data_IF_139295330263
#
_entry.id   IF_139295330263
#
_cell.length_a   1.000
_cell.length_b   1.000
_cell.length_c   1.000
_cell.angle_alpha   90.00
_cell.angle_beta   90.00
_cell.angle_gamma   90.00
#
_symmetry.space_group_name_H-M   'P 1'
#
loop_
_entity.id
_entity.type
_entity.pdbx_description
1 polymer ?
#
# COMPACT_ATOMS: atom_id res chain seq x y z
N UNK A 1 -37.31 21.97 5.38
CA UNK A 1 -36.29 22.24 4.13
C UNK A 1 -34.85 22.54 4.01
N UNK A 2 -34.75 21.76 3.81
CA UNK A 2 -33.19 21.24 3.02
C UNK A 2 -32.56 22.60 2.23
N UNK A 3 -32.14 23.47 2.48
CA UNK A 3 -31.09 24.13 1.36
C UNK A 3 -29.90 23.69 1.39
N UNK A 4 -30.41 22.52 -0.10
CA UNK A 4 -29.31 22.34 -0.99
C UNK A 4 -29.08 23.42 -1.25
N UNK A 5 -27.87 24.34 -1.34
CA UNK A 5 -26.77 24.89 -1.85
C UNK A 5 -26.46 24.35 -2.68
N UNK A 6 -26.74 24.90 -4.50
CA UNK A 6 -26.20 24.15 -5.36
C UNK A 6 -24.61 23.95 -5.02
N UNK A 7 -24.04 22.77 -5.85
CA UNK A 7 -22.89 22.51 -5.92
C UNK A 7 -22.06 23.37 -6.69
N UNK A 8 -21.26 24.14 -6.47
CA UNK A 8 -20.72 25.17 -7.67
C UNK A 8 -20.14 24.59 -9.19
N UNK A 9 -20.59 25.05 -10.39
CA UNK A 9 -20.55 24.62 -11.59
C UNK A 9 -18.84 23.99 -11.81
N UNK A 10 -17.98 24.81 -11.15
CA UNK A 10 -16.41 24.18 -10.82
C UNK A 10 -16.30 23.45 -10.45
N UNK A 11 -16.95 23.03 -9.31
CA UNK A 11 -16.86 21.46 -8.39
C UNK A 11 -16.92 20.32 -9.43
N UNK A 12 -18.37 19.96 -10.42
CA UNK A 12 -18.93 19.56 -10.67
C UNK A 12 -18.16 19.02 -12.31
N UNK A 13 -17.73 20.25 -12.25
CA UNK A 13 -16.35 20.12 -13.62
C UNK A 13 -15.07 19.34 -13.27
N UNK A 14 -14.26 19.63 -12.19
CA UNK A 14 -13.38 18.98 -11.57
C UNK A 14 -13.22 17.67 -11.03
N UNK A 15 -14.59 16.95 -10.80
CA UNK A 15 -15.49 16.02 -10.96
C UNK A 15 -15.38 15.19 -11.73
N UNK A 16 -15.95 15.99 -12.62
CA UNK A 16 -16.22 14.80 -13.67
C UNK A 16 -14.94 14.98 -14.52
N UNK A 17 -14.07 15.95 -14.65
CA UNK A 17 -12.39 15.60 -15.29
C UNK A 17 -11.72 14.42 -14.87
N UNK A 18 -11.89 14.48 -13.21
CA UNK A 18 -10.94 13.31 -12.52
C UNK A 18 -11.73 11.96 -13.29
N UNK A 19 -13.24 11.74 -12.94
CA UNK A 19 -13.39 10.31 -13.70
C UNK A 19 -12.70 10.15 -15.16
N UNK A 20 -12.83 10.98 -15.87
CA UNK A 20 -12.74 10.91 -17.10
C UNK A 20 -11.16 10.77 -17.45
N UNK A 21 -9.97 11.62 -16.72
CA UNK A 21 -8.64 10.89 -16.50
C UNK A 21 -8.74 9.49 -15.96
N UNK A 22 -9.42 8.81 -14.94
CA UNK A 22 -9.61 7.52 -14.35
C UNK A 22 -10.05 6.69 -15.21
N UNK A 23 -10.44 7.07 -15.79
CA UNK A 23 -10.99 6.19 -17.24
C UNK A 23 -10.52 5.99 -18.27
N UNK A 24 -9.50 6.79 -18.93
CA UNK A 24 -8.88 7.00 -19.87
C UNK A 24 -7.27 6.19 -18.97
N UNK A 25 -7.32 6.45 -18.54
CA UNK A 25 -5.63 5.88 -17.48
C UNK A 25 -6.22 4.47 -17.44
N UNK A 26 -7.29 3.37 -17.21
CA UNK A 26 -7.51 2.18 -16.92
C UNK A 26 -7.82 2.14 -15.99
N UNK A 27 -7.68 2.86 -14.71
CA UNK A 27 -7.83 2.80 -13.63
C UNK A 27 -9.08 2.45 -12.68
N UNK A 28 -10.39 2.89 -13.98
CA UNK A 28 -11.97 2.89 -13.77
C UNK A 28 -12.47 2.30 -14.55
N UNK A 29 -12.68 1.44 -14.58
CA UNK A 29 -13.54 0.70 -15.62
C UNK A 29 -15.30 0.54 -15.37
N UNK A 30 -15.28 -0.11 -14.08
CA UNK A 30 -16.96 -0.20 -13.87
C UNK A 30 -18.03 0.79 -13.85
N UNK A 31 -18.69 0.89 -14.44
CA UNK A 31 -20.11 1.86 -14.85
C UNK A 31 -20.28 2.08 -13.71
N UNK A 32 -20.58 1.51 -13.02
CA UNK A 32 -21.27 1.52 -10.92
C UNK A 32 -20.58 2.87 -10.33
N UNK A 33 -19.22 2.36 -10.32
CA UNK A 33 -18.51 3.00 -9.49
C UNK A 33 -17.81 4.21 -10.34
N UNK A 34 -17.90 4.13 -11.52
CA UNK A 34 -17.89 5.49 -12.43
C UNK A 34 -19.26 6.70 -12.33
N UNK A 35 -20.29 5.93 -12.07
CA UNK A 35 -21.53 6.93 -11.75
C UNK A 35 -21.51 7.55 -10.13
N UNK A 36 -20.82 6.47 -9.28
CA UNK A 36 -20.89 6.80 -7.85
C UNK A 36 -20.04 8.15 -7.30
N UNK A 37 -18.52 7.92 -8.55
CA UNK A 37 -17.78 8.82 -8.18
C UNK A 37 -18.08 10.62 -9.13
N UNK A 38 -18.58 10.42 -10.02
CA UNK A 38 -19.45 11.35 -10.56
C UNK A 38 -20.30 11.94 -9.63
N UNK A 39 -21.52 10.93 -8.71
CA UNK A 39 -22.20 11.84 -7.90
C UNK A 39 -22.06 12.68 -6.67
N UNK A 40 -20.74 12.19 -6.16
CA UNK A 40 -20.79 12.17 -4.59
C UNK A 40 -19.75 13.29 -4.85
N UNK A 41 -19.88 14.25 -4.15
CA UNK A 41 -19.23 15.89 -4.28
C UNK A 41 -17.95 15.77 -3.23
N UNK A 42 -16.54 15.15 -3.69
CA UNK A 42 -15.47 14.54 -3.03
C UNK A 42 -15.21 16.06 -2.09
N UNK A 43 -15.08 17.60 -2.64
CA UNK A 43 -14.51 18.23 -1.82
C UNK A 43 -15.01 18.70 -0.89
N UNK A 44 -16.74 18.07 -0.32
CA UNK A 44 -17.48 18.36 0.61
C UNK A 44 -16.43 17.24 1.58
N UNK A 45 -15.76 16.32 1.46
CA UNK A 45 -15.24 15.45 2.33
C UNK A 45 -13.23 16.34 2.66
N UNK A 46 -13.27 17.17 2.47
CA UNK A 46 -12.21 17.90 2.64
C UNK A 46 -12.17 18.71 3.19
N UNK A 47 -11.19 19.10 4.11
CA UNK A 47 -10.92 20.44 5.39
C UNK A 47 -11.52 21.64 4.05
N UNK A 48 -12.34 22.52 5.08
CA UNK A 48 -13.33 23.63 4.38
C UNK A 48 -12.37 24.49 3.70
N UNK A 49 -10.57 24.49 4.28
CA UNK A 49 -9.96 25.58 3.59
C UNK A 49 -9.03 24.76 2.21
N UNK A 50 -9.60 23.16 1.32
CA UNK A 50 -8.67 23.09 0.71
C UNK A 50 -9.76 23.19 -0.51
N UNK A 51 -8.58 23.99 -1.52
CA UNK A 51 -8.79 24.59 -2.83
C UNK A 51 -9.69 23.22 -3.71
N UNK A 52 -10.63 23.61 -4.57
CA UNK A 52 -11.01 22.86 -5.15
C UNK A 52 -9.89 21.77 -6.15
N UNK A 53 -9.10 22.53 -6.81
CA UNK A 53 -8.14 21.64 -7.12
C UNK A 53 -7.16 20.48 -6.52
N UNK A 54 -7.04 20.50 -5.51
CA UNK A 54 -6.54 20.09 -4.31
C UNK A 54 -7.16 19.26 -4.31
N UNK A 55 -8.78 19.31 -3.72
CA UNK A 55 -9.79 18.72 -3.55
C UNK A 55 -9.69 17.37 -4.51
N UNK A 56 -9.70 17.96 -6.10
CA UNK A 56 -10.01 17.29 -7.48
C UNK A 56 -8.74 17.08 -7.94
N UNK A 57 -7.29 16.67 -7.01
CA UNK A 57 -6.43 16.05 -7.60
C UNK A 57 -6.81 14.72 -8.06
N UNK A 58 -6.45 14.06 -9.07
CA UNK A 58 -6.49 12.53 -9.36
C UNK A 58 -5.68 11.52 -8.38
N UNK A 59 -4.51 12.17 -8.51
CA UNK A 59 -3.17 11.48 -7.72
C UNK A 59 -2.70 12.03 -6.14
N UNK A 60 -3.37 12.60 -6.19
CA UNK A 60 -2.78 13.37 -4.35
C UNK A 60 -3.75 12.74 -3.28
N UNK A 61 -3.57 12.08 -2.20
CA UNK A 61 -4.51 12.68 -1.14
C UNK A 61 -4.38 13.68 -0.52
N UNK A 62 -5.88 14.04 0.47
CA UNK A 62 -5.79 15.57 1.37
C UNK A 62 -5.63 15.08 2.56
N UNK A 63 -4.46 15.59 3.26
CA UNK A 63 -4.69 15.26 4.64
C UNK A 63 -5.55 16.22 5.38
N UNK A 64 -6.30 14.90 6.25
CA UNK A 64 -7.04 15.69 7.41
C UNK A 64 -6.97 15.39 8.91
N UNK A 65 -5.82 14.89 9.17
CA UNK A 65 -5.12 14.96 10.44
C UNK A 65 -3.57 14.85 10.60
N UNK A 66 -3.09 15.51 11.13
CA UNK A 66 -1.73 15.19 11.77
C UNK A 66 -1.50 15.15 12.83
N UNK A 67 -0.23 14.37 13.26
CA UNK A 67 0.21 14.90 15.05
C UNK A 67 1.03 15.71 15.18
N UNK A 68 1.54 16.16 16.32
CA UNK A 68 2.29 17.24 16.80
C UNK A 68 3.57 17.21 16.12
N UNK A 69 4.21 16.16 15.86
CA UNK A 69 5.17 15.87 14.78
C UNK A 69 4.95 15.75 13.58
N UNK A 70 3.80 16.44 12.88
CA UNK A 70 3.55 16.27 11.57
C UNK A 70 3.22 14.80 10.75
N UNK A 71 3.27 14.06 11.22
CA UNK A 71 2.62 12.63 10.93
C UNK A 71 1.63 12.70 10.20
N UNK A 72 1.77 12.58 9.23
CA UNK A 72 -0.01 12.11 8.83
C UNK A 72 -0.74 10.86 9.41
N UNK A 73 -2.20 11.12 9.66
CA UNK A 73 -2.60 10.36 10.74
C UNK A 73 -4.12 9.97 10.13
N UNK A 74 -4.18 11.33 9.13
CA UNK A 74 -5.61 10.62 8.91
C UNK A 74 -5.71 11.71 6.83
N UNK A 75 -6.48 11.27 6.26
CA UNK A 75 -6.61 11.22 4.64
C UNK A 75 -7.81 10.91 4.02
N UNK A 76 -8.15 11.93 3.28
CA UNK A 76 -9.02 11.57 1.96
C UNK A 76 -8.24 11.18 0.95
N UNK A 77 -8.20 9.62 0.82
CA UNK A 77 -7.10 9.23 -0.75
C UNK A 77 -7.34 9.77 -1.57
N UNK A 78 -6.26 9.78 -2.23
CA UNK A 78 -6.07 10.42 -3.84
C UNK A 78 -7.55 9.39 -4.52
N UNK A 79 -8.60 9.73 -5.56
CA UNK A 79 -9.46 9.31 -6.08
C UNK A 79 -9.06 7.99 -7.20
N UNK A 80 -7.76 8.33 -7.41
CA UNK A 80 -7.10 7.10 -7.83
C UNK A 80 -7.20 5.86 -7.29
N UNK A 81 -6.57 6.07 -6.19
CA UNK A 81 -6.20 4.85 -5.22
C UNK A 81 -7.50 4.14 -4.45
N UNK A 82 -8.93 5.40 -4.69
CA UNK A 82 -10.55 4.72 -4.20
C UNK A 82 -10.69 4.37 -5.24
N UNK A 83 -10.31 4.66 -6.01
CA UNK A 83 -11.20 3.84 -7.66
C UNK A 83 -10.68 2.56 -7.83
N UNK A 84 -9.08 2.31 -7.57
CA UNK A 84 -8.45 1.28 -7.68
C UNK A 84 -9.13 0.23 -6.69
N UNK A 85 -9.31 0.59 -5.32
CA UNK A 85 -9.97 0.02 -4.37
C UNK A 85 -11.42 -0.66 -4.87
N UNK A 86 -12.23 0.45 -5.19
CA UNK A 86 -13.60 0.24 -4.90
C UNK A 86 -13.33 -1.39 -6.11
N UNK A 87 -13.16 -1.10 -7.22
CA UNK A 87 -12.86 -2.28 -8.12
C UNK A 87 -12.36 -3.59 -7.71
N UNK A 88 -11.26 -3.33 -6.65
CA UNK A 88 -11.14 -4.47 -6.36
C UNK A 88 -11.85 -5.12 -5.38
N UNK A 89 -12.76 -4.48 -4.47
CA UNK A 89 -13.67 -4.49 -3.82
C UNK A 89 -14.83 -5.38 -4.33
N UNK A 90 -15.43 -4.66 -5.74
CA UNK A 90 -16.37 -5.71 -6.45
C UNK A 90 -17.65 -5.54 -5.65
N UNK A 91 -17.86 -4.02 -5.14
CA UNK A 91 -19.15 -4.03 -4.59
C UNK A 91 -20.21 -3.87 -4.99
N UNK A 92 -21.39 -4.83 -4.43
CA UNK A 92 -22.83 -5.50 -5.48
C UNK A 92 -23.84 -4.55 -4.25
N UNK A 93 -25.12 -4.33 -4.96
CA UNK A 93 -26.41 -3.99 -4.30
C UNK A 93 -26.67 -5.18 -3.15
N UNK A 94 -27.07 -4.15 -1.53
CA UNK A 94 -27.84 -5.57 -1.19
C UNK A 94 -26.98 -5.91 -0.03
N UNK A 95 -25.24 -5.55 -0.72
CA UNK A 95 -23.98 -6.24 0.30
C UNK A 95 -24.27 -5.27 1.59
N UNK A 96 -23.04 -5.94 2.35
CA UNK A 96 -23.32 -5.78 3.33
C UNK A 96 -21.34 -4.96 3.83
N UNK A 97 -21.24 -4.34 3.99
CA UNK A 97 -19.83 -3.55 3.87
C UNK A 97 -19.27 -3.28 5.55
N UNK A 98 -17.86 -3.90 6.19
CA UNK A 98 -17.16 -3.29 6.91
C UNK A 98 -15.65 -2.41 6.56
N UNK A 99 -16.03 -0.97 6.47
CA UNK A 99 -14.84 -0.42 6.03
C UNK A 99 -13.95 0.09 7.43
N UNK A 100 -12.79 -0.24 7.23
CA UNK A 100 -11.61 0.12 8.07
C UNK A 100 -11.04 1.52 7.56
N UNK A 101 -11.04 2.52 8.65
CA UNK A 101 -10.37 3.85 8.61
C UNK A 101 -11.75 4.81 8.06
N UNK A 102 -12.19 5.55 8.91
CA UNK A 102 -13.22 6.63 8.44
C UNK A 102 -12.56 7.80 8.26
N UNK A 103 -12.92 7.96 6.66
CA UNK A 103 -12.63 9.46 6.26
C UNK A 103 -13.98 10.03 6.16
N UNK A 104 -15.02 9.48 5.64
CA UNK A 104 -16.41 9.48 5.24
C UNK A 104 -17.09 9.69 3.92
N UNK A 105 -15.78 9.97 2.96
CA UNK A 105 -16.09 10.15 1.70
C UNK A 105 -15.80 8.89 1.04
N UNK A 106 -15.28 7.38 1.49
CA UNK A 106 -15.30 6.46 0.92
C UNK A 106 -16.60 5.25 1.49
N UNK A 107 -17.17 5.93 2.76
CA UNK A 107 -18.58 5.42 3.04
C UNK A 107 -19.07 5.94 2.29
N UNK A 108 -19.69 6.84 1.74
CA UNK A 108 -20.40 7.53 0.74
C UNK A 108 -20.57 6.59 -0.37
N UNK A 109 -18.72 6.22 -0.83
CA UNK A 109 -19.25 5.42 -1.97
C UNK A 109 -19.88 4.00 -2.16
N UNK A 110 -19.46 3.23 -0.92
CA UNK A 110 -19.81 2.72 -0.42
C UNK A 110 -21.38 2.32 -0.66
N UNK A 111 -21.91 3.42 0.50
CA UNK A 111 -23.29 3.39 0.44
C UNK A 111 -24.42 3.48 -0.86
N UNK A 112 -23.37 4.43 -1.49
CA UNK A 112 -24.26 4.46 -3.12
C UNK A 112 -23.88 2.87 -3.72
N UNK A 113 -22.88 2.28 -3.87
CA UNK A 113 -22.47 1.04 -4.09
C UNK A 113 -23.43 -0.16 -3.97
N UNK A 114 -23.66 -0.48 -2.32
CA UNK A 114 -25.13 -1.32 -1.84
C UNK A 114 -26.00 -0.88 -1.75
N UNK A 115 -26.47 0.55 -2.78
CA UNK A 115 -27.89 0.83 -2.40
C UNK A 115 -29.13 0.72 -1.16
N UNK A 116 -30.32 0.76 -1.46
CA UNK A 116 -31.06 1.04 0.00
C UNK A 116 -31.46 -0.66 0.87
N UNK A 117 -30.74 -1.78 -0.14
CA UNK A 117 -30.91 -2.80 0.63
C UNK A 117 -29.54 -3.27 1.08
N UNK A 118 -28.54 -2.87 1.05
CA UNK A 118 -27.36 -2.34 1.63
C UNK A 118 -27.04 -2.07 2.83
N UNK A 119 -26.09 -2.58 3.60
CA UNK A 119 -25.71 -1.90 4.75
C UNK A 119 -23.98 -1.42 4.71
N UNK A 120 -23.29 -0.15 5.81
CA UNK A 120 -22.01 0.34 5.83
C UNK A 120 -21.99 0.38 6.73
N UNK A 121 -20.91 0.07 7.78
CA UNK A 121 -20.41 -0.04 8.77
C UNK A 121 -18.82 0.77 8.65
N UNK A 122 -18.53 2.00 8.99
CA UNK A 122 -16.99 2.82 8.96
C UNK A 122 -16.71 2.68 10.18
N UNK A 123 -15.05 2.46 10.59
CA UNK A 123 -15.02 2.36 11.96
C UNK A 123 -14.07 2.93 11.78
N UNK A 124 -13.26 3.76 13.03
CA UNK A 124 -11.75 4.31 13.09
C UNK A 124 -11.74 4.39 14.69
N UNK A 125 -10.00 4.36 15.16
CA UNK A 125 -9.74 4.15 16.73
C UNK A 125 -10.13 5.63 17.07
N UNK A 126 -9.73 7.09 16.41
CA UNK A 126 -9.78 8.37 16.35
C UNK A 126 -11.04 8.63 16.66
N UNK A 127 -11.81 9.05 17.64
CA UNK A 127 -12.91 9.87 18.01
C UNK A 127 -13.57 11.25 16.98
N UNK A 128 -11.72 12.15 16.86
CA UNK A 128 -12.33 12.96 16.32
C UNK A 128 -12.75 12.73 14.56
N UNK A 129 -12.03 11.69 14.07
CA UNK A 129 -11.87 10.84 12.62
C UNK A 129 -13.59 10.53 12.56
N UNK A 130 -13.98 9.88 13.62
CA UNK A 130 -15.72 9.26 13.25
C UNK A 130 -16.48 10.26 13.54
N UNK A 131 -16.36 11.65 14.51
CA UNK A 131 -17.44 12.37 14.71
C UNK A 131 -17.44 13.75 13.50
N UNK A 132 -15.72 13.93 12.92
CA UNK A 132 -16.29 14.55 11.47
C UNK A 132 -16.83 13.74 10.06
N UNK A 133 -16.45 12.03 10.52
CA UNK A 133 -16.77 11.24 9.33
C UNK A 133 -18.56 11.15 9.28
N UNK A 134 -19.13 11.05 10.38
CA UNK A 134 -20.57 10.93 11.17
C UNK A 134 -21.21 12.36 10.34
N UNK A 135 -20.75 13.64 10.64
CA UNK A 135 -21.40 14.91 10.34
C UNK A 135 -21.23 15.30 9.25
N UNK A 136 -20.13 14.39 8.75
CA UNK A 136 -19.84 14.66 6.94
C UNK A 136 -21.33 14.17 6.38
N UNK A 137 -21.22 12.78 6.63
CA UNK A 137 -22.25 11.74 6.31
C UNK A 137 -23.22 12.24 6.12
N UNK A 138 -23.95 12.51 7.36
CA UNK A 138 -25.17 13.09 7.74
C UNK A 138 -25.41 14.44 6.68
N UNK A 139 -24.82 15.28 6.84
CA UNK A 139 -24.47 16.61 6.26
C UNK A 139 -24.91 15.96 4.56
N UNK A 140 -24.05 15.13 3.99
CA UNK A 140 -24.63 14.95 2.70
C UNK A 140 -25.82 13.82 2.59
N UNK A 141 -26.46 13.45 3.29
CA UNK A 141 -27.65 12.43 2.88
C UNK A 141 -27.59 11.11 3.29
N UNK A 142 -26.19 10.49 4.09
CA UNK A 142 -25.38 9.42 3.88
C UNK A 142 -25.74 8.53 5.61
N UNK A 143 -26.66 9.62 6.43
CA UNK A 143 -26.62 9.34 7.81
C UNK A 143 -27.54 8.32 7.91
N UNK A 144 -27.61 6.71 7.05
CA UNK A 144 -28.17 5.32 6.97
C UNK A 144 -26.31 4.89 7.21
N UNK A 145 -25.17 5.20 7.19
CA UNK A 145 -23.74 4.71 7.29
C UNK A 145 -23.89 4.54 8.93
N UNK A 146 -23.86 3.18 9.10
CA UNK A 146 -23.01 3.12 10.40
C UNK A 146 -21.76 3.69 10.62
N UNK A 147 -21.70 4.73 11.68
CA UNK A 147 -19.89 5.35 12.30
C UNK A 147 -19.72 4.93 13.52
N UNK A 148 -18.56 3.88 13.73
CA UNK A 148 -18.31 3.24 15.33
C UNK A 148 -16.42 3.75 15.32
N UNK A 149 -16.62 3.76 16.80
CA UNK A 149 -15.34 4.86 17.07
C UNK A 149 -14.84 3.05 18.01
N UNK A 150 -13.71 2.39 17.42
CA UNK A 150 -13.34 1.55 17.72
C UNK A 150 -11.99 1.41 17.20
N UNK A 151 -10.90 0.35 18.31
CA UNK A 151 -10.15 -0.35 17.55
C UNK A 151 -10.35 -1.80 16.67
N UNK A 152 -10.36 -1.85 15.47
CA UNK A 152 -10.90 -2.30 15.01
C UNK A 152 -10.13 -3.77 14.17
N UNK A 153 -8.93 -3.85 14.95
CA UNK A 153 -8.19 -5.15 15.51
C UNK A 153 -8.99 -6.16 16.30
N UNK A 154 -10.13 -5.62 17.27
CA UNK A 154 -11.31 -6.62 17.59
C UNK A 154 -12.66 -6.55 16.73
N UNK A 155 -13.23 -7.42 17.15
CA UNK A 155 -14.23 -7.89 16.37
C UNK A 155 -15.52 -6.61 16.74
N UNK A 156 -15.94 -5.55 15.74
CA UNK A 156 -17.06 -4.85 16.08
C UNK A 156 -18.66 -5.37 16.75
N UNK A 157 -19.19 -5.33 17.75
CA UNK A 157 -20.36 -5.80 18.30
C UNK A 157 -20.86 -5.61 17.41
N UNK A 158 -21.90 -6.44 17.46
CA UNK A 158 -23.35 -6.63 17.12
C UNK A 158 -23.26 -6.22 14.86
N UNK A 159 -21.78 -6.67 14.70
CA UNK A 159 -21.92 -6.00 13.37
C UNK A 159 -22.26 -7.92 12.78
N UNK A 160 -22.02 -8.66 13.14
CA UNK A 160 -22.68 -9.87 12.39
C UNK A 160 -21.40 -10.11 11.24
N UNK A 161 -22.07 -10.81 10.17
CA UNK A 161 -21.16 -11.38 8.88
C UNK A 161 -21.33 -10.27 7.62
N UNK A 162 -20.23 -9.85 7.54
CA UNK A 162 -20.30 -8.90 6.30
C UNK A 162 -19.44 -9.86 4.85
N UNK A 163 -19.91 -9.01 4.01
CA UNK A 163 -19.90 -9.36 2.39
C UNK A 163 -18.30 -8.94 1.98
N UNK A 164 -17.74 -7.61 2.35
CA UNK A 164 -16.49 -7.31 2.36
C UNK A 164 -15.86 -6.45 3.47
N UNK A 165 -14.74 -6.57 3.55
CA UNK A 165 -14.06 -5.67 4.19
C UNK A 165 -13.29 -4.78 3.73
N UNK A 166 -13.24 -3.66 3.93
CA UNK A 166 -12.85 -3.11 3.17
C UNK A 166 -11.36 -1.70 4.09
N UNK A 167 -10.20 -2.11 4.10
CA UNK A 167 -9.16 -1.78 5.00
C UNK A 167 -9.02 -0.26 4.06
N UNK A 168 -8.46 0.95 4.91
CA UNK A 168 -8.21 1.99 3.93
C UNK A 168 -7.26 2.86 5.18
N UNK A 169 -6.40 2.02 6.02
CA UNK A 169 -5.08 2.47 6.12
C UNK A 169 -4.08 1.20 5.75
N UNK A 170 -2.42 1.70 6.11
CA UNK A 170 -1.82 0.41 5.69
C UNK A 170 -1.01 -0.43 7.07
N UNK A 171 -1.75 -1.27 6.45
CA UNK A 171 -2.11 -2.73 7.03
C UNK A 171 -0.31 -3.43 7.58
N UNK A 172 0.26 -3.53 8.64
CA UNK A 172 1.13 -4.59 8.59
C UNK A 172 0.96 -5.92 8.53
N UNK A 173 -0.23 -6.39 9.28
CA UNK A 173 -0.82 -7.77 9.21
C UNK A 173 -1.89 -7.65 9.38
N UNK A 174 -2.41 -8.83 9.36
CA UNK A 174 -3.94 -9.35 9.27
C UNK A 174 -4.59 -9.54 10.22
N UNK A 175 -5.60 -8.74 10.94
CA UNK A 175 -6.27 -8.83 12.61
C UNK A 175 -7.15 -9.66 12.16
N UNK A 176 -7.25 -10.92 13.30
CA UNK A 176 -7.98 -12.38 12.86
C UNK A 176 -9.65 -11.94 13.05
N UNK A 177 -9.90 -10.50 13.50
CA UNK A 177 -11.27 -10.07 13.89
C UNK A 177 -11.66 -9.78 12.06
N UNK A 178 -10.96 -9.80 11.50
CA UNK A 178 -11.14 -9.04 9.91
C UNK A 178 -11.74 -10.54 9.05
N UNK A 179 -11.21 -11.75 9.52
CA UNK A 179 -11.02 -12.79 8.66
C UNK A 179 -12.33 -13.68 9.47
N UNK A 180 -12.64 -13.25 10.69
CA UNK A 180 -13.33 -13.77 11.66
C UNK A 180 -15.33 -13.34 11.15
N UNK A 181 -15.14 -12.23 10.71
CA UNK A 181 -16.37 -11.28 10.29
C UNK A 181 -16.82 -11.11 9.17
N UNK A 182 -16.05 -11.96 8.12
CA UNK A 182 -16.11 -12.31 6.73
C UNK A 182 -17.40 -13.52 6.61
N UNK A 183 -18.28 -13.38 5.50
CA UNK A 183 -18.72 -14.07 5.36
C UNK A 183 -17.68 -15.38 4.46
N UNK A 184 -18.65 -16.88 4.58
CA UNK A 184 -18.26 -17.46 3.25
C UNK A 184 -18.05 -16.59 2.16
N UNK A 185 -16.83 -16.89 1.58
CA UNK A 185 -16.88 -16.20 -0.28
C UNK A 185 -16.77 -14.71 -0.05
N UNK A 186 -16.63 -13.98 0.99
CA UNK A 186 -16.76 -12.50 1.14
C UNK A 186 -14.88 -12.48 1.07
N UNK A 187 -14.77 -10.80 0.55
CA UNK A 187 -13.52 -10.01 0.40
C UNK A 187 -12.92 -9.24 1.28
N UNK A 188 -11.56 -9.48 1.47
CA UNK A 188 -10.90 -8.48 2.35
C UNK A 188 -10.18 -7.33 0.80
N UNK A 189 -10.41 -6.51 0.67
CA UNK A 189 -9.48 -5.18 0.13
C UNK A 189 -8.75 -4.65 1.58
N UNK A 190 -7.08 -4.80 1.23
CA UNK A 190 -5.99 -4.41 1.99
C UNK A 190 -5.38 -3.55 1.88
N UNK A 191 -4.46 -2.80 2.27
CA UNK A 191 -3.66 -2.16 2.14
C UNK A 191 -2.45 -2.88 3.02
N UNK A 192 -1.81 -4.04 2.33
CA UNK A 192 -0.76 -5.03 3.42
C UNK A 192 0.84 -4.04 2.65
N UNK A 193 1.33 -4.33 3.70
CA UNK A 193 3.02 -3.82 4.07
C UNK A 193 3.53 -4.80 3.80
N UNK A 194 4.30 -5.21 3.03
CA UNK A 194 5.44 -6.43 3.41
C UNK A 194 6.64 -6.52 2.73
N UNK A 195 7.51 -6.17 3.90
CA UNK A 195 9.30 -6.16 3.42
C UNK A 195 9.40 -4.26 3.00
N UNK A 196 8.63 -3.72 3.35
CA UNK A 196 8.92 -2.00 2.97
C UNK A 196 8.38 -1.88 2.01
N UNK A 197 7.10 -2.69 1.07
CA UNK A 197 6.49 -2.43 -0.10
C UNK A 197 4.91 -3.07 0.63
N UNK A 198 4.08 -1.49 0.13
CA UNK A 198 2.79 -1.49 0.58
C UNK A 198 1.96 -2.00 -1.14
N UNK A 199 1.06 -2.71 -0.37
CA UNK A 199 0.16 -3.52 -1.79
C UNK A 199 -1.27 -3.31 -1.25
N UNK A 200 -2.29 -2.50 -1.89
CA UNK A 200 -3.63 -2.47 -2.14
C UNK A 200 -3.78 -4.65 -2.53
N UNK A 201 -4.36 -5.26 -1.71
CA UNK A 201 -4.46 -6.54 -2.37
C UNK A 201 -6.17 -6.92 -1.84
N UNK A 202 -6.54 -7.43 -3.06
CA UNK A 202 -7.77 -8.16 -3.12
C UNK A 202 -7.72 -9.16 -2.61
N UNK A 203 -8.18 -10.08 -1.77
CA UNK A 203 -8.09 -11.76 -0.92
C UNK A 203 -9.60 -11.91 -1.08
N UNK A 204 -9.85 -13.36 -1.44
CA UNK A 204 -11.12 -14.04 -1.13
C UNK A 204 -10.34 -15.22 -0.09
N UNK A 205 -11.20 -15.55 0.96
CA UNK A 205 -11.45 -16.67 1.10
C UNK A 205 -11.35 -18.29 0.48
N UNK A 206 -10.43 -19.06 0.60
CA UNK A 206 -10.26 -20.76 -0.13
C UNK A 206 -9.89 -21.37 1.05
N UNK A 207 -10.49 -22.44 0.72
CA UNK A 207 -9.64 -23.68 1.34
C UNK A 207 -9.00 -24.26 0.55
N UNK A 208 -7.41 -24.25 1.41
CA UNK A 208 -6.31 -24.70 1.08
C UNK A 208 -6.22 -26.41 1.19
N UNK A 209 -5.16 -26.90 1.49
CA UNK A 209 -4.91 -27.89 1.19
C UNK A 209 -4.75 -28.74 2.63
N UNK A 210 -4.27 -27.95 3.40
CA UNK A 210 -3.96 -27.80 5.22
C UNK A 210 -5.11 -26.82 5.83
N UNK A 211 -6.43 -26.40 5.30
CA UNK A 211 -7.04 -25.54 5.76
C UNK A 211 -7.91 -24.37 5.57
N UNK A 212 -8.46 -23.29 5.79
CA UNK A 212 -8.53 -22.19 5.05
C UNK A 212 -7.53 -21.12 5.12
N UNK A 213 -7.32 -20.58 3.97
CA UNK A 213 -5.92 -19.17 3.91
C UNK A 213 -6.78 -18.19 3.03
N UNK A 214 -6.31 -17.37 3.18
CA UNK A 214 -6.45 -16.35 2.25
C UNK A 214 -5.90 -16.31 1.14
N UNK A 215 -6.43 -15.79 -0.24
CA UNK A 215 -5.55 -16.46 -1.44
C UNK A 215 -5.82 -14.34 -2.17
N UNK A 216 -4.88 -14.08 -2.69
CA UNK A 216 -4.89 -12.32 -3.64
C UNK A 216 -5.07 -13.58 -4.81
N UNK A 217 -6.01 -11.59 -5.22
CA UNK A 217 -6.59 -12.33 -6.51
C UNK A 217 -6.02 -11.03 -7.53
N UNK A 218 -5.82 -9.72 -6.94
CA UNK A 218 -5.04 -8.87 -7.37
C UNK A 218 -4.24 -7.98 -6.13
N UNK A 219 -3.17 -7.59 -6.50
CA UNK A 219 -1.74 -6.88 -5.54
C UNK A 219 -2.07 -5.56 -6.49
N UNK A 220 -1.90 -4.29 -6.24
CA UNK A 220 -1.63 -3.20 -6.72
C UNK A 220 -0.80 -1.80 -5.95
N UNK A 221 0.14 -1.47 -6.30
CA UNK A 221 1.23 -0.36 -5.67
C UNK A 221 0.21 0.76 -5.23
N UNK A 222 0.32 0.54 -3.75
CA UNK A 222 -0.45 1.61 -3.43
C UNK A 222 0.27 2.07 -2.07
N UNK A 223 0.00 3.82 -1.29
CA UNK A 223 0.70 4.13 -0.12
C UNK A 223 -0.76 4.43 0.91
N UNK A 224 -0.50 4.66 1.90
CA UNK A 224 -1.45 4.74 2.91
C UNK A 224 -0.63 5.10 4.20
N UNK A 225 -1.42 5.78 4.99
CA UNK A 225 -1.11 6.06 6.33
C UNK A 225 -1.37 5.05 6.99
N UNK A 226 -0.41 4.43 8.43
CA UNK A 226 -0.33 3.23 9.16
C UNK A 226 -1.31 3.45 9.66
N UNK A 227 -1.49 1.89 10.30
CA UNK A 227 -2.46 1.41 11.47
C UNK A 227 -1.87 1.95 12.58
N UNK A 228 -3.17 2.20 12.84
CA UNK A 228 -3.10 2.64 14.57
C UNK A 228 -3.70 1.97 15.19
N UNK A 229 -3.46 1.66 16.92
CA UNK A 229 -4.03 0.88 17.82
C UNK A 229 -3.20 -0.34 17.85
N UNK A 230 -3.84 -1.74 18.49
CA UNK A 230 -3.39 -2.68 18.30
C UNK A 230 -1.96 -3.35 17.55
N UNK A 231 -2.54 -2.99 16.51
CA UNK A 231 -2.00 -3.65 15.02
C UNK A 231 -0.83 -2.62 14.67
N UNK A 232 -0.78 -1.47 15.44
CA UNK A 232 0.21 -0.76 15.01
C UNK A 232 1.54 -1.28 14.55
N UNK A 233 2.36 -0.70 13.44
CA UNK A 233 3.89 -1.42 13.21
C UNK A 233 4.77 -0.44 13.02
N UNK A 234 6.07 -0.22 13.32
CA UNK A 234 6.52 0.28 12.62
C UNK A 234 7.94 -0.63 12.53
N UNK A 235 8.38 0.11 11.12
CA UNK A 235 9.87 0.14 10.67
C UNK A 235 10.75 -0.07 11.52
N UNK A 236 11.86 -0.72 11.17
CA UNK A 236 13.14 -0.49 12.16
C UNK A 236 14.45 0.34 11.32
N UNK A 237 14.62 1.03 11.78
CA UNK A 237 15.58 2.11 11.42
C UNK A 237 16.66 1.65 11.30
N UNK A 238 17.89 1.10 10.44
CA UNK A 238 19.41 1.24 10.59
C UNK A 238 19.91 2.61 10.31
N UNK A 239 20.55 2.93 10.94
CA UNK A 239 21.17 4.14 10.39
C UNK A 239 22.98 3.13 9.85
N UNK A 240 23.46 3.37 9.11
CA UNK A 240 24.70 2.79 8.21
C UNK A 240 25.85 3.75 9.08
N UNK A 241 26.52 3.50 9.58
CA UNK A 241 27.82 4.07 10.48
C UNK A 241 27.69 5.00 11.31
N UNK A 242 25.87 4.54 12.08
CA UNK A 242 25.33 5.52 13.39
C UNK A 242 25.26 6.98 13.03
N UNK A 243 25.43 7.52 11.64
CA UNK A 243 25.16 8.54 11.07
C UNK A 243 23.65 8.81 10.30
N UNK A 244 23.02 9.96 10.48
CA UNK A 244 21.49 9.84 9.72
C UNK A 244 21.40 10.01 8.15
N UNK A 245 22.75 10.14 7.32
CA UNK A 245 23.15 10.42 6.13
C UNK A 245 22.20 9.03 4.97
N UNK A 246 22.49 7.45 5.65
CA UNK A 246 22.03 6.68 5.34
C UNK A 246 21.18 5.67 6.15
N UNK A 247 19.96 5.75 5.95
CA UNK A 247 19.20 5.32 6.69
C UNK A 247 18.56 3.72 5.92
N UNK A 248 18.82 2.54 6.34
CA UNK A 248 18.29 1.11 5.69
C UNK A 248 16.69 0.78 6.57
N UNK A 249 15.80 0.49 6.05
CA UNK A 249 14.39 0.80 7.04
C UNK A 249 13.69 -1.28 6.58
N UNK A 250 13.61 -1.43 7.74
CA UNK A 250 13.19 -3.05 7.26
C UNK A 250 11.63 -2.82 8.03
N UNK A 251 11.58 -4.02 7.53
CA UNK A 251 9.67 -4.66 8.09
C UNK A 251 9.41 -5.59 9.23
N UNK A 252 10.95 -6.52 8.84
CA UNK A 252 10.73 -7.73 9.34
C UNK A 252 11.82 -8.07 10.48
N UNK A 253 12.21 -6.61 11.09
CA UNK A 253 13.62 -6.59 11.80
C UNK A 253 14.54 -6.56 11.54
N UNK A 254 15.31 -5.88 12.13
CA UNK A 254 17.01 -5.82 11.95
C UNK A 254 18.04 -7.08 11.55
N UNK A 255 18.80 -6.91 10.71
CA UNK A 255 19.94 -7.67 10.37
C UNK A 255 20.19 -8.09 11.80
N UNK A 256 20.55 -9.87 11.98
CA UNK A 256 21.35 -10.55 13.04
C UNK A 256 22.11 -9.59 14.25
N UNK A 257 23.36 -8.79 12.98
CA UNK A 257 24.11 -8.09 13.70
C UNK A 257 24.32 -6.63 12.90
N UNK A 258 23.81 -6.11 13.02
CA UNK A 258 23.31 -4.42 12.47
C UNK A 258 24.71 -3.50 12.52
N UNK A 259 25.58 -4.04 13.63
CA UNK A 259 26.92 -3.44 13.34
C UNK A 259 28.40 -3.67 12.30
N UNK A 260 27.75 -5.02 11.50
CA UNK A 260 28.41 -5.43 11.08
C UNK A 260 28.77 -4.49 9.06
N UNK A 261 27.73 -3.68 9.54
CA UNK A 261 27.77 -2.41 8.78
C UNK A 261 28.21 -1.53 8.93
N UNK A 262 28.67 -0.72 10.23
CA UNK A 262 29.31 0.23 10.68
C UNK A 262 30.04 0.71 9.60
N UNK A 263 31.54 0.31 9.42
CA UNK A 263 32.58 0.50 8.23
C UNK A 263 32.02 -0.17 6.77
N UNK A 264 31.07 -0.58 6.58
CA UNK A 264 30.66 -0.09 4.41
C UNK A 264 30.84 0.68 4.00
N UNK A 265 30.64 1.65 4.45
CA UNK A 265 31.20 3.15 3.73
C UNK A 265 32.42 3.79 3.54
N UNK A 266 33.33 3.00 4.37
CA UNK A 266 34.87 3.44 3.99
C UNK A 266 35.50 2.27 2.72
N UNK A 267 35.18 1.98 2.85
CA UNK A 267 35.02 1.04 1.18
C UNK A 267 34.69 1.67 -0.13
N UNK A 268 35.11 0.84 -1.22
CA UNK A 268 35.09 2.10 -2.66
C UNK A 268 33.61 1.71 -2.79
N UNK A 269 33.02 2.26 -3.30
CA UNK A 269 31.44 2.59 -3.50
C UNK A 269 32.38 1.27 -5.09
N UNK A 270 31.29 0.25 -5.17
CA UNK A 270 31.15 -0.61 -6.72
C UNK A 270 30.03 -0.16 -7.39
N UNK A 271 30.10 0.24 -8.43
CA UNK A 271 29.42 0.41 -9.17
C UNK A 271 28.87 -0.57 -10.72
N UNK A 272 27.98 -0.98 -10.95
CA UNK A 272 27.41 -1.90 -11.65
C UNK A 272 26.14 -1.79 -12.49
N UNK A 273 26.35 -1.45 -13.71
CA UNK A 273 25.06 -1.71 -14.85
C UNK A 273 24.92 -2.58 -15.43
N UNK A 274 23.39 -2.79 -15.30
CA UNK A 274 23.06 -4.05 -15.15
C UNK A 274 22.35 -4.66 -16.87
N UNK A 275 22.39 -3.73 -18.05
CA UNK A 275 21.91 -4.02 -19.14
C UNK A 275 20.19 -4.28 -19.08
N UNK A 276 19.98 -3.77 -17.64
CA UNK A 276 18.39 -4.11 -17.67
C UNK A 276 17.71 -2.60 -17.70
N UNK A 277 16.86 -2.29 -18.73
CA UNK A 277 16.50 -1.16 -19.33
C UNK A 277 14.73 -0.80 -19.53
N UNK A 278 13.83 0.08 -18.59
CA UNK A 278 12.73 0.32 -18.37
C UNK A 278 12.54 1.48 -19.09
N UNK A 279 11.47 1.57 -19.62
CA UNK A 279 10.38 2.72 -19.89
C UNK A 279 10.23 3.45 -18.92
N UNK A 280 10.54 5.11 -19.25
CA UNK A 280 10.12 5.89 -17.87
C UNK A 280 8.57 5.72 -17.94
N UNK A 281 8.12 5.93 -16.62
CA UNK A 281 6.44 5.23 -16.40
C UNK A 281 6.33 4.13 -16.56
N UNK A 282 7.20 2.78 -16.88
CA UNK A 282 7.19 1.82 -16.38
C UNK A 282 6.42 1.64 -15.43
N UNK A 283 5.32 0.44 -15.00
CA UNK A 283 4.75 -0.20 -14.10
C UNK A 283 6.24 -1.21 -13.17
N UNK A 284 7.15 -1.05 -12.30
CA UNK A 284 7.76 -1.87 -11.99
C UNK A 284 7.71 -2.68 -10.64
N UNK A 285 6.32 -3.30 -10.18
CA UNK A 285 5.40 -3.48 -9.23
C UNK A 285 6.18 -4.92 -9.03
N UNK A 286 6.50 -5.66 -10.16
CA UNK A 286 6.87 -6.74 -10.11
C UNK A 286 8.44 -7.39 -9.68
N UNK A 287 8.89 -6.23 -10.71
CA UNK A 287 10.79 -5.95 -9.93
C UNK A 287 10.70 -5.59 -8.47
N UNK A 288 10.02 -4.90 -7.94
CA UNK A 288 10.27 -4.58 -6.54
C UNK A 288 9.83 -5.98 -5.53
N UNK A 289 8.79 -6.96 -5.81
CA UNK A 289 7.97 -7.94 -5.59
C UNK A 289 9.47 -9.22 -5.74
N UNK A 290 9.89 -8.87 -6.81
CA UNK A 290 11.38 -9.85 -7.22
C UNK A 290 12.42 -9.54 -6.36
N UNK A 291 12.65 -8.26 -6.10
CA UNK A 291 14.19 -8.51 -5.08
C UNK A 291 13.43 -8.94 -3.65
N UNK A 292 12.16 -8.41 -3.25
CA UNK A 292 11.50 -8.66 -2.30
C UNK A 292 11.90 -10.35 -1.77
N UNK A 293 11.58 -10.61 -2.62
CA UNK A 293 11.17 -12.38 -2.63
C UNK A 293 12.82 -13.59 -2.73
N UNK A 294 13.63 -12.53 -3.65
CA UNK A 294 14.54 -13.19 -3.70
C UNK A 294 15.56 -12.99 -2.69
N UNK A 295 16.06 -11.46 -1.96
CA UNK A 295 16.94 -11.43 -1.14
C UNK A 295 16.40 -11.21 0.27
N UNK A 296 17.22 -12.59 0.54
CA UNK A 296 17.23 -12.40 2.43
C UNK A 296 17.00 -10.87 2.95
N UNK A 297 18.03 -10.20 2.79
CA UNK A 297 18.17 -8.82 3.58
C UNK A 297 17.45 -7.88 2.99
N UNK A 298 17.08 -8.02 2.14
CA UNK A 298 15.93 -6.87 0.95
C UNK A 298 15.36 -5.81 2.27
N UNK A 299 15.04 -4.69 1.56
CA UNK A 299 15.06 -3.58 3.10
C UNK A 299 14.78 -2.16 1.58
N UNK A 300 14.55 -1.17 2.38
CA UNK A 300 14.67 0.24 1.50
C UNK A 300 15.53 1.24 2.25
N UNK A 301 15.81 1.92 1.24
CA UNK A 301 17.03 2.95 1.86
C UNK A 301 16.22 4.81 1.50
N UNK A 302 16.78 5.21 2.67
CA UNK A 302 16.68 6.61 2.56
C UNK A 302 17.90 7.44 3.04
N UNK A 303 17.80 8.30 2.23
CA UNK A 303 19.60 9.28 2.66
C UNK A 303 18.63 10.85 2.84
N UNK A 304 19.50 11.23 3.88
CA UNK A 304 18.66 12.84 4.33
C UNK A 304 19.51 13.69 3.56
N UNK A 305 18.56 14.46 2.91
CA UNK A 305 18.00 15.63 1.68
C UNK A 305 19.21 16.98 2.17
N UNK A 306 19.45 16.66 3.26
CA UNK A 306 20.57 17.90 3.76
C UNK A 306 21.96 17.23 3.77
N UNK A 307 22.33 15.72 3.31
CA UNK A 307 23.81 15.79 3.29
C UNK A 307 24.05 15.21 1.90
N UNK A 308 25.16 15.46 1.81
CA UNK A 308 25.82 15.42 0.02
C UNK A 308 27.45 15.14 0.42
N UNK A 309 27.43 13.80 1.03
CA UNK A 309 29.11 13.47 1.27
C UNK A 309 29.41 12.56 -0.16
N UNK A 310 28.45 12.65 -0.61
CA UNK A 310 28.84 11.79 -2.25
C UNK A 310 28.74 10.45 -1.77
N UNK A 311 28.66 9.92 -0.49
CA UNK A 311 28.68 8.28 -0.32
C UNK A 311 28.10 7.27 -1.17
N UNK A 312 26.61 8.31 -1.36
CA UNK A 312 25.55 7.01 -1.88
C UNK A 312 24.96 8.29 -2.81
N UNK A 313 24.28 7.45 -3.90
CA UNK A 313 23.99 8.80 -4.97
C UNK A 313 22.13 7.44 -5.87
N UNK A 314 21.59 7.31 -4.51
CA UNK A 314 20.44 6.65 -5.00
C UNK A 314 19.35 7.95 -5.88
N UNK A 315 18.67 7.53 -7.08
CA UNK A 315 17.82 8.08 -7.65
C UNK A 315 16.59 8.52 -7.31
N UNK A 316 16.23 8.68 -5.88
CA UNK A 316 14.98 8.88 -5.10
C UNK A 316 16.12 8.77 -3.59
N UNK A 317 16.20 10.18 -3.40
CA UNK A 317 16.68 10.13 -1.82
C UNK A 317 15.95 9.51 -0.74
N UNK A 318 14.75 9.73 -0.80
CA UNK A 318 13.30 8.74 0.37
C UNK A 318 13.22 7.64 -0.29
N UNK A 319 13.35 7.22 -1.30
CA UNK A 319 12.88 5.84 -1.58
C UNK A 319 14.08 5.09 -2.10
N UNK A 320 14.88 4.15 -2.18
CA UNK A 320 15.28 3.36 -2.95
C UNK A 320 15.90 2.04 -2.75
N UNK A 321 15.28 1.17 -3.93
CA UNK A 321 15.03 -0.22 -3.51
C UNK A 321 16.58 -0.87 -2.57
N UNK A 322 16.81 -1.86 -1.38
CA UNK A 322 18.11 -1.99 -1.31
C UNK A 322 18.03 -2.82 -0.46
N UNK A 323 19.31 -3.73 -0.25
CA UNK A 323 19.70 -5.03 0.49
C UNK A 323 20.87 -4.97 0.92
N UNK A 324 20.86 -5.45 2.26
CA UNK A 324 22.19 -6.15 3.11
C UNK A 324 22.48 -7.33 2.93
N UNK A 325 23.77 -8.22 3.09
CA UNK A 325 24.14 -9.22 3.17
C UNK A 325 25.56 -9.02 3.91
N UNK A 326 25.45 -9.51 5.23
CA UNK A 326 26.58 -9.86 6.22
C UNK A 326 27.06 -7.75 6.55
N UNK A 327 28.31 -8.00 6.18
CA UNK A 327 28.77 -6.59 6.14
C UNK A 327 28.99 -5.57 5.04
N UNK A 328 27.67 -5.30 4.21
CA UNK A 328 27.90 -5.21 2.97
C UNK A 328 26.47 -4.98 2.45
N UNK A 329 26.08 -3.67 1.75
CA UNK A 329 24.96 -3.22 1.41
C UNK A 329 24.79 -2.50 0.06
N UNK A 330 23.42 -2.73 -0.65
CA UNK A 330 23.72 -2.29 -1.85
C UNK A 330 22.36 -1.67 -2.52
N UNK A 331 22.48 -1.02 -3.20
CA UNK A 331 20.76 0.03 -3.80
C UNK A 331 20.82 -0.29 -4.87
N UNK A 332 19.38 0.04 -5.81
CA UNK A 332 19.17 0.57 -7.15
C UNK A 332 19.37 1.65 -7.41
N UNK A 333 19.93 2.13 -8.69
CA UNK A 333 20.26 3.45 -9.00
C UNK A 333 19.52 3.28 -10.72
N UNK A 334 19.29 4.36 -11.39
CA UNK A 334 19.19 4.59 -12.51
C UNK A 334 19.84 5.45 -13.66
N UNK A 335 20.47 5.52 -14.86
CA UNK A 335 20.81 6.57 -15.39
C UNK A 335 19.93 6.08 -16.79
N UNK A 336 19.58 7.41 -17.45
CA UNK A 336 19.34 7.88 -18.62
C UNK A 336 20.21 6.75 -19.68
N UNK A 337 19.66 6.33 -20.61
CA UNK A 337 20.29 5.62 -21.83
C UNK A 337 20.05 6.79 -23.31
N UNK A 338 21.26 6.60 -24.13
CA UNK A 338 20.76 7.25 -25.02
C UNK A 338 19.07 7.79 -26.07
N UNK A 339 18.67 6.87 -26.09
CA UNK A 339 17.19 6.99 -25.83
C UNK A 339 16.98 7.20 -24.81
N UNK A 340 16.56 8.51 -24.41
CA UNK A 340 15.87 9.58 -23.37
C UNK A 340 14.98 9.05 -22.66
N UNK A 341 13.91 7.97 -23.71
CA UNK A 341 12.81 7.70 -22.89
C UNK A 341 13.21 6.18 -22.19
N UNK A 342 14.41 5.80 -22.06
CA UNK A 342 14.98 4.39 -20.84
C UNK A 342 15.25 4.91 -20.02
N UNK A 343 15.56 4.23 -19.14
CA UNK A 343 16.71 4.48 -17.89
C UNK A 343 16.87 3.03 -17.74
N UNK A 344 18.25 2.51 -17.49
CA UNK A 344 18.97 1.46 -17.26
C UNK A 344 19.13 1.62 -15.73
N UNK A 345 18.79 0.46 -15.25
CA UNK A 345 18.98 -0.28 -14.09
C UNK A 345 20.74 -0.30 -13.31
N UNK A 346 21.26 0.06 -12.54
CA UNK A 346 22.13 0.13 -12.17
C UNK A 346 22.15 -0.22 -10.56
N UNK A 347 23.23 -1.16 -9.78
CA UNK A 347 23.64 -1.79 -8.29
C UNK A 347 24.52 -0.82 -8.41
N UNK A 348 24.51 -0.17 -7.09
CA UNK A 348 25.45 0.65 -5.78
C UNK A 348 25.91 -0.52 -4.92
N UNK A 349 26.86 -0.74 -4.38
CA UNK A 349 27.16 -1.70 -3.38
C UNK A 349 28.40 -0.91 -2.43
N UNK A 350 28.32 -0.67 -1.36
CA UNK A 350 29.19 -0.55 -0.17
C UNK A 350 29.57 -1.94 0.81
N UNK A 351 31.01 -1.99 0.61
CA UNK A 351 31.30 -3.34 1.65
C UNK A 351 32.39 -3.99 1.62
N UNK A 352 33.10 -4.48 2.24
CA UNK A 352 33.78 -5.59 1.69
C UNK A 352 33.40 -6.67 0.33
N UNK A 353 32.13 -7.06 0.36
CA UNK A 353 31.96 -8.06 -0.28
C UNK A 353 31.06 -6.95 -1.42
N UNK A 354 31.22 -6.06 -2.29
CA UNK A 354 30.32 -5.18 -2.86
C UNK A 354 30.03 -5.18 -4.15
N UNK A 355 31.40 -6.15 -4.68
CA UNK A 355 31.48 -6.53 -6.08
C UNK A 355 30.33 -7.59 -6.36
N UNK A 356 30.94 -8.73 -5.69
CA UNK A 356 29.55 -10.17 -5.37
C UNK A 356 28.46 -9.67 -5.23
N UNK A 357 28.05 -8.86 -4.36
CA UNK A 357 26.50 -8.41 -3.96
C UNK A 357 26.14 -8.21 -5.09
N UNK A 358 26.79 -7.01 -5.69
CA UNK A 358 26.07 -6.11 -6.96
C UNK A 358 25.74 -6.99 -7.99
N UNK A 359 26.33 -8.15 -8.06
CA UNK A 359 26.60 -8.71 -9.40
C UNK A 359 24.99 -9.90 -9.03
N UNK A 360 25.00 -10.36 -7.79
CA UNK A 360 23.83 -11.17 -7.01
C UNK A 360 22.32 -10.06 -7.51
N UNK A 361 22.68 -8.97 -7.23
CA UNK A 361 21.13 -8.22 -7.47
C UNK A 361 21.05 -8.08 -9.15
N UNK A 362 22.04 -7.99 -9.63
CA UNK A 362 21.88 -8.15 -10.85
C UNK A 362 21.81 -9.04 -11.67
N UNK A 363 21.66 -10.08 -11.33
CA UNK A 363 21.45 -11.56 -11.74
C UNK A 363 20.05 -11.25 -11.31
N UNK A 364 19.30 -11.36 -9.88
CA UNK A 364 17.78 -10.62 -9.82
C UNK A 364 16.76 -9.77 -10.85
N UNK A 365 17.63 -9.19 -10.87
CA UNK A 365 17.02 -7.90 -12.21
C UNK A 365 17.34 -8.53 -13.53
N UNK A 366 18.46 -9.07 -13.93
CA UNK A 366 18.18 -10.59 -15.07
C UNK A 366 17.03 -11.31 -15.21
N UNK A 367 17.19 -11.79 -14.09
CA UNK A 367 16.09 -12.74 -14.26
C UNK A 367 14.22 -12.32 -14.13
N UNK A 368 14.75 -11.00 -12.94
CA UNK A 368 12.94 -10.37 -13.61
C UNK A 368 12.69 -9.99 -14.94
N UNK A 369 13.87 -9.42 -15.19
CA UNK A 369 13.69 -9.17 -17.07
C UNK A 369 12.76 -9.91 -17.82
N UNK A 370 13.72 -11.43 -17.79
CA UNK A 370 13.66 -12.53 -18.73
C UNK A 370 12.45 -13.51 -18.28
N UNK A 371 11.74 -13.48 -16.88
CA UNK A 371 10.78 -14.13 -17.03
C UNK A 371 9.58 -13.40 -15.73
N UNK A 372 9.73 -12.75 -15.46
CA UNK A 372 8.74 -11.82 -14.97
C UNK A 372 8.16 -10.53 -14.89
N UNK A 373 8.90 -9.71 -15.95
CA UNK A 373 8.70 -8.38 -16.24
C UNK A 373 7.26 -8.50 -17.62
N UNK A 374 6.58 -7.72 -17.15
CA UNK A 374 4.55 -7.25 -17.84
C UNK A 374 4.21 -8.92 -17.64
N UNK A 375 4.66 -9.54 -16.80
CA UNK A 375 3.65 -10.70 -16.46
C UNK A 375 2.55 -10.31 -15.02
N UNK A 376 2.35 -11.25 -14.26
CA UNK A 376 1.39 -11.48 -13.40
C UNK A 376 1.90 -11.12 -11.87
N UNK A 377 1.54 -10.49 -11.32
CA UNK A 377 2.22 -10.59 -9.83
C UNK A 377 2.16 -11.70 -9.07
N UNK A 378 3.14 -11.65 -8.19
CA UNK A 378 3.16 -12.99 -6.69
C UNK A 378 2.17 -13.22 -6.56
N UNK A 379 1.74 -14.26 -6.31
CA UNK A 379 0.23 -15.02 -5.55
C UNK A 379 0.70 -14.36 -3.85
N UNK A 380 -0.20 -14.17 -3.53
CA UNK A 380 -0.03 -13.61 -1.83
C UNK A 380 -1.12 -14.95 -1.15
N UNK A 381 -0.65 -15.32 -0.26
CA UNK A 381 -1.40 -15.76 0.37
C UNK A 381 -1.31 -15.44 2.38
N UNK A 382 -2.35 -15.99 2.99
CA UNK A 382 -2.62 -15.69 4.23
C UNK A 382 -3.16 -16.88 5.08
N UNK A 383 -1.58 -17.54 5.67
CA UNK A 383 -2.29 -18.17 6.76
C UNK A 383 -2.49 -18.31 8.01
N UNK A 384 -2.68 -18.44 9.28
CA UNK A 384 -2.76 -18.49 10.61
C UNK A 384 -1.45 -18.12 11.12
N UNK A 385 -1.08 -17.32 12.23
CA UNK A 385 0.32 -17.54 12.72
C UNK A 385 0.17 -19.60 13.74
N UNK A 386 1.13 -19.27 13.08
CA UNK A 386 1.66 -20.99 13.58
C UNK A 386 1.49 -22.13 12.87
N UNK A 387 1.19 -22.11 11.26
CA UNK A 387 0.60 -22.99 10.60
C UNK A 387 2.34 -23.43 10.05
N UNK A 388 2.71 -24.76 10.11
CA UNK A 388 4.21 -24.90 9.99
C UNK A 388 4.38 -24.70 8.72
N UNK A 389 5.82 -24.54 8.29
CA UNK A 389 6.43 -24.16 6.92
C UNK A 389 6.03 -25.11 5.84
N UNK A 390 6.55 -26.75 6.32
CA UNK A 390 5.50 -27.51 5.39
C UNK A 390 4.40 -27.89 4.96
N UNK A 391 3.49 -26.90 4.89
CA UNK A 391 2.11 -26.55 4.66
C UNK A 391 1.98 -25.36 4.09
N UNK A 392 3.61 -24.47 3.92
CA UNK A 392 3.20 -23.22 3.55
C UNK A 392 4.01 -23.16 2.15
N UNK A 393 3.63 -23.88 0.97
CA UNK A 393 4.61 -23.55 -0.23
C UNK A 393 4.84 -21.98 -0.68
N UNK A 394 5.77 -21.65 -0.73
CA UNK A 394 6.07 -20.44 -1.43
C UNK A 394 7.45 -19.97 -1.79
N UNK A 395 8.04 -19.14 -2.18
CA UNK A 395 9.25 -18.66 -2.71
C UNK A 395 9.82 -17.87 -1.67
N UNK A 396 9.09 -17.22 -0.62
CA UNK A 396 9.21 -16.21 0.42
C UNK A 396 8.20 -16.58 1.63
N UNK A 397 8.25 -16.90 2.84
CA UNK A 397 7.34 -16.62 3.69
C UNK A 397 7.66 -15.13 4.72
N UNK A 398 6.85 -14.53 4.99
CA UNK A 398 6.83 -13.02 5.91
C UNK A 398 6.20 -13.50 6.79
N UNK A 399 7.09 -13.85 8.30
CA UNK A 399 5.88 -14.09 9.35
C UNK A 399 5.65 -13.09 10.41
N UNK A 400 4.09 -13.01 11.16
CA UNK A 400 3.55 -11.43 11.53
C UNK A 400 3.04 -12.30 12.85
N UNK A 401 2.62 -11.25 13.64
CA UNK A 401 1.88 -11.76 15.01
C UNK A 401 0.89 -12.33 14.66
N UNK A 402 -0.16 -11.94 13.67
CA UNK A 402 -1.22 -13.05 13.29
C UNK A 402 -1.31 -14.05 12.49
N UNK A 403 -0.59 -13.66 11.63
CA UNK A 403 -0.63 -14.47 10.05
C UNK A 403 1.09 -14.60 9.80
N UNK A 404 1.05 -15.80 8.96
CA UNK A 404 2.18 -15.55 8.06
C UNK A 404 1.69 -15.82 6.48
N UNK A 405 2.88 -14.53 5.81
CA UNK A 405 2.22 -14.52 4.38
C UNK A 405 3.31 -15.16 3.48
N UNK A 406 2.64 -15.55 2.50
CA UNK A 406 3.38 -16.55 1.57
C UNK A 406 3.35 -15.81 0.55
N UNK A 407 4.72 -15.30 -0.47
CA UNK A 407 4.65 -15.21 -1.68
C UNK A 407 5.45 -16.04 -2.93
N UNK A 408 4.34 -16.75 -4.14
CA UNK A 408 4.87 -17.62 -4.81
C UNK A 408 4.50 -16.71 -6.34
N UNK A 409 5.80 -17.01 -6.88
CA UNK A 409 5.32 -16.62 -8.38
C UNK A 409 4.68 -17.59 -9.09
N UNK A 410 3.17 -17.34 -9.80
CA UNK A 410 2.54 -18.36 -10.25
C UNK A 410 3.43 -19.04 -11.59
N UNK A 411 3.08 -20.81 -11.74
CA UNK A 411 3.50 -21.43 -11.83
C UNK A 411 3.65 -21.49 -13.59
N UNK A 412 4.37 -21.28 -14.77
CA UNK A 412 4.45 -20.99 -16.27
C UNK A 412 3.63 -21.59 -17.10
#
# INVERSE_FOLDING_TARGET
MTNTTAEPDEATRLRNKVVDELCADGNLSSPEIEAVMRKVPRHAFTPADTSLNTAYDTYAAVITKTDEQGVQLSSVSAPQIQAMMLEQARVKPGMRVLEIGSGGLNAAYLAELVGEDGDVVTVDIDPVVTDRARRLLDEHGYGRVHVVTADAAEPIPDLGGVDIVMVTAGAWDIAPAWTAQLKQGGRLVVPLRMRGLTRSVAFTQVEGEHGPCLKSESAKICGFVPMQGSTAHREELLLVNGTPEIGLKFDDGLPADPHRLDNAVTFPRHELWTGVTVRIQELIDTLQMAMAISLPGFCTMAVDENSDTGLVAPANKRFALAAVEDDTFAYLVTRRTEDVKHLEYGVHALGPHAQQFADKIADVLRDWEANRRGGPSPVIRVYPAGTPDEQIPADRVIDKVHSRISLSWPSA
#
